data_IF_141913069578
#
_entry.id   IF_141913069578
#
_cell.length_a   1.000
_cell.length_b   1.000
_cell.length_c   1.000
_cell.angle_alpha   90.00
_cell.angle_beta   90.00
_cell.angle_gamma   90.00
#
_symmetry.space_group_name_H-M   'P 1'
#
loop_
_entity.id
_entity.type
_entity.pdbx_description
1 polymer ?
#
# COMPACT_ATOMS: atom_id res chain seq x y z
N UNK A 1 -22.08 14.20 2.08
CA UNK A 1 -22.18 13.87 1.96
C UNK A 1 -21.78 12.73 1.12
N UNK A 2 -21.76 12.26 0.61
CA UNK A 2 -21.88 12.66 -0.34
C UNK A 2 -21.22 11.66 -1.31
N UNK A 3 -21.09 11.76 -2.62
CA UNK A 3 -20.60 11.50 -4.03
C UNK A 3 -19.62 10.15 -3.45
N UNK A 4 -18.84 10.93 -3.20
CA UNK A 4 -17.26 9.89 -2.24
C UNK A 4 -17.46 8.77 -1.99
N UNK A 5 -18.59 8.59 -1.42
CA UNK A 5 -18.94 6.86 -0.86
C UNK A 5 -19.54 5.96 -2.36
N UNK A 6 -19.90 6.71 -3.21
CA UNK A 6 -20.66 5.69 -4.57
C UNK A 6 -18.66 5.89 -5.37
N UNK A 7 -18.41 6.87 -5.56
CA UNK A 7 -17.30 6.75 -6.27
C UNK A 7 -16.43 5.44 -5.78
N UNK A 8 -16.39 5.61 -4.16
CA UNK A 8 -15.21 4.18 -3.44
C UNK A 8 -15.90 2.89 -3.37
N UNK A 9 -17.38 3.18 -4.09
CA UNK A 9 -17.72 1.73 -4.30
C UNK A 9 -17.56 1.19 -5.16
N UNK A 10 -17.90 1.80 -6.14
CA UNK A 10 -17.32 1.90 -7.97
C UNK A 10 -16.18 1.26 -8.37
N UNK A 11 -15.12 1.35 -7.29
CA UNK A 11 -13.41 1.81 -8.02
C UNK A 11 -13.18 0.54 -6.77
N UNK A 12 -13.05 -0.83 -6.99
CA UNK A 12 -12.74 -1.60 -6.23
C UNK A 12 -11.51 -1.89 -5.79
N UNK A 13 -10.22 -0.63 -5.94
CA UNK A 13 -8.93 -0.40 -6.31
C UNK A 13 -8.55 0.74 -4.63
N UNK A 14 -7.12 0.37 -4.86
CA UNK A 14 -6.49 1.29 -3.72
C UNK A 14 -5.36 1.48 -3.82
N UNK A 15 -4.76 2.41 -3.19
CA UNK A 15 -3.51 2.85 -3.02
C UNK A 15 -3.30 2.53 -1.47
N UNK A 16 -1.97 1.82 -1.48
CA UNK A 16 -1.38 1.39 -0.14
C UNK A 16 -0.30 1.85 0.74
N UNK A 17 -0.87 2.88 1.18
CA UNK A 17 0.46 3.72 1.87
C UNK A 17 1.69 2.92 2.94
N UNK A 18 2.75 2.52 2.60
CA UNK A 18 3.52 1.74 3.91
C UNK A 18 4.79 2.94 4.16
N UNK A 19 5.38 2.89 5.39
CA UNK A 19 7.11 3.67 5.39
C UNK A 19 7.57 2.15 5.65
N UNK A 20 9.08 2.07 5.45
CA UNK A 20 10.07 1.43 5.51
C UNK A 20 11.51 2.39 5.83
N UNK A 21 12.23 1.61 7.11
CA UNK A 21 13.15 1.90 7.55
C UNK A 21 13.95 2.31 6.71
N UNK A 22 14.30 1.29 5.26
CA UNK A 22 15.71 1.73 4.56
C UNK A 22 14.74 0.87 2.61
N UNK A 23 15.57 1.69 2.13
CA UNK A 23 15.41 1.07 0.90
C UNK A 23 15.50 -0.35 0.55
N UNK A 24 16.32 -1.06 1.20
CA UNK A 24 16.64 -2.45 0.72
C UNK A 24 15.42 -3.17 1.61
N UNK A 25 14.95 -2.77 2.73
CA UNK A 25 13.23 -3.51 3.07
C UNK A 25 12.37 -3.46 2.21
N UNK A 26 12.24 -1.81 1.44
CA UNK A 26 11.21 -1.51 1.35
C UNK A 26 11.36 -1.91 -0.58
N UNK A 27 11.89 -2.55 -1.36
CA UNK A 27 12.82 -3.23 -1.93
C UNK A 27 12.42 -4.31 -1.73
N UNK A 28 12.77 -5.17 -1.24
CA UNK A 28 12.60 -6.54 -0.63
C UNK A 28 10.92 -6.67 -0.38
N UNK A 29 10.29 -5.82 0.52
CA UNK A 29 9.04 -6.14 0.59
C UNK A 29 8.04 -5.91 -0.39
N UNK A 30 8.42 -4.87 -1.62
CA UNK A 30 7.69 -4.61 -2.47
C UNK A 30 7.66 -5.99 -3.94
N UNK A 31 8.87 -6.38 -3.91
CA UNK A 31 9.42 -7.78 -4.72
C UNK A 31 8.12 -8.40 -4.48
N UNK A 32 8.60 -8.85 -3.19
CA UNK A 32 7.70 -10.09 -2.48
C UNK A 32 6.34 -10.13 -2.78
N UNK A 33 5.63 -8.66 -2.59
CA UNK A 33 4.47 -8.73 -2.54
C UNK A 33 4.05 -8.50 -4.26
N UNK A 34 4.59 -7.99 -5.42
CA UNK A 34 4.49 -8.26 -6.74
C UNK A 34 4.57 -9.59 -6.62
N UNK A 35 5.62 -10.45 -7.01
CA UNK A 35 5.92 -11.99 -6.96
C UNK A 35 4.44 -12.54 -6.89
N UNK A 36 4.06 -12.57 -5.03
CA UNK A 36 2.39 -12.82 -4.91
C UNK A 36 1.54 -12.34 -5.56
N UNK A 37 1.36 -11.66 -6.48
CA UNK A 37 0.77 -10.69 -6.88
C UNK A 37 -0.55 -10.15 -5.91
N UNK A 38 0.03 -9.49 -5.43
CA UNK A 38 -0.86 -9.03 -3.81
C UNK A 38 -1.01 -7.75 -4.04
N UNK A 39 -0.05 -6.92 -4.95
CA UNK A 39 0.20 -5.44 -5.62
C UNK A 39 0.41 -5.71 -7.28
N UNK A 40 -0.35 -4.72 -7.91
CA UNK A 40 0.08 -4.58 -8.85
C UNK A 40 1.58 -3.30 -9.43
N UNK A 41 2.08 -2.95 -7.98
CA UNK A 41 3.04 -1.81 -8.55
C UNK A 41 3.22 -1.27 -7.25
N UNK A 42 4.75 -0.81 -7.05
CA UNK A 42 5.12 -0.32 -5.88
C UNK A 42 5.73 0.75 -6.34
N UNK A 43 5.54 2.07 -5.46
CA UNK A 43 6.48 3.55 -6.45
C UNK A 43 7.54 3.46 -4.87
N UNK A 44 8.47 3.88 -4.87
CA UNK A 44 9.09 4.02 -3.95
C UNK A 44 9.95 5.71 -3.32
N UNK A 45 9.59 6.79 -2.92
CA UNK A 45 10.01 7.83 -2.63
C UNK A 45 11.30 7.75 -1.28
N UNK A 46 12.26 7.84 -1.71
CA UNK A 46 13.17 7.60 -0.88
C UNK A 46 13.64 9.39 0.27
N UNK A 47 14.00 8.81 1.42
CA UNK A 47 14.48 9.77 2.35
C UNK A 47 13.27 10.81 2.50
N UNK A 48 12.33 10.20 2.91
CA UNK A 48 11.03 11.34 3.97
C UNK A 48 11.44 11.50 5.10
N UNK A 49 11.37 12.30 5.69
CA UNK A 49 11.40 12.90 6.99
C UNK A 49 10.34 12.68 7.72
N UNK A 50 9.87 11.84 8.61
CA UNK A 50 8.82 11.44 9.43
C UNK A 50 8.74 11.93 10.81
N UNK A 51 7.63 12.34 11.29
CA UNK A 51 7.53 12.86 12.63
C UNK A 51 6.24 12.16 13.01
N UNK A 52 6.71 11.75 14.33
CA UNK A 52 5.29 11.28 15.04
C UNK A 52 5.62 10.58 16.52
N UNK A 53 4.59 10.59 17.28
CA UNK A 53 4.77 10.65 18.72
C UNK A 53 5.04 9.06 18.80
N UNK A 54 6.22 8.96 20.01
CA UNK A 54 6.28 7.93 20.13
C UNK A 54 6.73 7.95 21.99
N UNK A 55 6.05 6.92 22.65
CA UNK A 55 6.56 6.76 23.62
C UNK A 55 6.47 8.07 24.63
N UNK A 56 5.63 9.23 24.45
CA UNK A 56 5.59 10.28 24.57
C UNK A 56 6.33 11.49 23.77
N UNK A 57 6.71 11.61 23.27
CA UNK A 57 8.03 12.35 22.89
C UNK A 57 7.84 12.43 21.20
N UNK A 58 7.88 13.25 20.89
CA UNK A 58 8.19 13.48 19.23
C UNK A 58 9.50 13.23 18.83
N UNK A 59 9.44 12.29 17.61
CA UNK A 59 10.18 11.74 17.23
C UNK A 59 10.31 11.94 15.55
N UNK A 60 11.67 11.89 15.21
CA UNK A 60 11.66 12.49 13.29
C UNK A 60 12.63 11.19 13.47
N UNK A 61 12.59 10.62 11.76
CA UNK A 61 12.98 9.54 11.37
C UNK A 61 12.87 9.50 9.78
N UNK A 62 14.04 9.36 9.41
CA UNK A 62 14.52 9.42 7.96
C UNK A 62 13.85 7.70 7.60
N UNK A 63 13.09 8.28 6.45
CA UNK A 63 12.41 6.58 6.03
C UNK A 63 12.08 6.72 4.40
N UNK A 64 11.62 5.70 4.34
CA UNK A 64 11.20 5.71 2.40
C UNK A 64 9.45 5.33 2.72
N UNK A 65 9.35 6.40 1.63
CA UNK A 65 8.12 5.94 1.87
C UNK A 65 7.49 5.18 0.64
N UNK A 66 5.93 4.34 0.28
CA UNK A 66 5.99 3.44 -0.67
C UNK A 66 4.33 3.51 -1.11
N UNK A 67 4.21 3.87 -2.19
CA UNK A 67 2.58 3.96 -2.45
C UNK A 67 2.68 2.51 -3.32
N UNK A 68 1.37 1.93 -2.58
CA UNK A 68 1.04 0.46 -3.47
C UNK A 68 0.37 0.33 -4.27
N UNK A 69 -0.64 -0.17 -5.34
CA UNK A 69 -1.41 -0.39 -5.99
C UNK A 69 -1.86 -1.55 -5.94
N UNK A 70 -2.99 -1.67 -5.15
CA UNK A 70 -4.35 -3.08 -5.22
C UNK A 70 -5.55 -3.26 -5.34
N UNK A 71 -6.29 -4.11 -4.44
CA UNK A 71 -7.64 -3.85 -4.43
C UNK A 71 -8.24 -4.11 -3.31
N UNK A 72 -9.49 -3.82 -3.02
CA UNK A 72 -10.12 -4.08 -1.65
C UNK A 72 -9.94 -5.63 -1.04
N UNK A 73 -10.23 -6.44 -2.37
CA UNK A 73 -10.96 -7.54 -1.74
C UNK A 73 -8.92 -8.40 -1.19
N UNK A 74 -8.09 -7.70 -1.64
CA UNK A 74 -6.94 -8.02 -1.80
C UNK A 74 -6.59 -7.79 0.24
N UNK A 75 -6.42 -6.51 0.11
CA UNK A 75 -6.07 -5.65 1.53
C UNK A 75 -5.85 -6.52 3.00
N UNK A 76 -7.11 -7.18 3.11
CA UNK A 76 -6.65 -7.87 4.26
C UNK A 76 -5.20 -9.15 4.51
N UNK A 77 -5.32 -9.64 2.89
CA UNK A 77 -4.40 -10.66 2.71
C UNK A 77 -2.57 -9.80 2.56
N UNK A 78 -2.90 -8.69 2.18
CA UNK A 78 -1.92 -7.68 1.53
C UNK A 78 -1.08 -7.41 3.18
N UNK A 79 -2.43 -6.76 3.95
CA UNK A 79 -1.71 -6.06 5.24
C UNK A 79 -1.16 -7.14 5.88
N UNK A 80 -1.61 -8.43 6.05
CA UNK A 80 -1.29 -9.43 6.95
C UNK A 80 0.23 -9.88 6.49
N UNK A 81 0.29 -10.18 5.38
CA UNK A 81 2.08 -10.20 4.70
C UNK A 81 2.75 -9.32 4.81
N UNK A 82 2.57 -8.18 4.57
CA UNK A 82 3.04 -7.10 4.70
C UNK A 82 3.66 -7.09 6.32
N UNK A 83 2.61 -7.66 7.27
CA UNK A 83 3.22 -7.54 9.13
C UNK A 83 4.22 -8.71 9.06
N UNK A 84 4.32 -9.67 8.08
CA UNK A 84 5.09 -10.85 8.31
C UNK A 84 6.34 -10.55 7.76
N UNK A 85 6.57 -9.62 6.80
CA UNK A 85 8.13 -8.76 6.41
C UNK A 85 8.41 -7.56 6.82
N UNK A 86 7.99 -6.84 7.13
CA UNK A 86 8.13 -6.02 7.77
C UNK A 86 9.12 -5.92 9.63
N UNK A 87 10.10 -5.58 9.57
CA UNK A 87 10.44 -4.71 11.09
C UNK A 87 10.27 -4.35 11.63
N UNK A 88 9.13 -3.77 11.58
CA UNK A 88 8.52 -2.63 12.47
C UNK A 88 7.58 -3.92 13.25
N UNK A 89 7.28 -4.04 14.58
CA UNK A 89 5.99 -4.56 15.13
C UNK A 89 4.80 -3.36 14.34
N UNK A 90 4.48 -2.82 14.54
CA UNK A 90 3.43 -2.30 14.25
C UNK A 90 3.51 -1.18 12.82
N UNK A 91 3.99 -2.08 11.92
CA UNK A 91 4.28 -0.70 10.58
C UNK A 91 3.29 -0.06 10.06
N UNK A 92 3.13 1.23 9.70
CA UNK A 92 2.28 1.91 8.85
C UNK A 92 1.87 1.38 7.73
N UNK A 93 0.39 0.88 7.40
CA UNK A 93 -0.31 0.39 6.38
C UNK A 93 -1.56 1.09 6.42
N UNK A 94 -2.08 2.26 5.73
CA UNK A 94 -3.25 2.52 5.37
C UNK A 94 -3.81 2.65 3.87
N UNK A 95 -4.94 2.43 3.62
CA UNK A 95 -5.71 2.31 2.35
C UNK A 95 -6.16 3.44 1.95
N UNK A 96 -6.14 3.75 0.86
CA UNK A 96 -7.05 5.21 0.00
C UNK A 96 -7.69 4.44 -0.94
N UNK A 97 -9.15 4.11 -1.17
CA UNK A 97 -9.48 4.42 -2.57
C UNK A 97 -9.22 5.20 -3.27
N UNK A 98 -9.04 4.62 -4.55
CA UNK A 98 -8.66 4.74 -6.00
C UNK A 98 -10.22 5.74 -6.45
N UNK A 99 -10.38 6.80 -6.66
CA UNK A 99 -11.74 7.21 -7.04
C UNK A 99 -11.83 7.43 -8.50
N UNK A 100 -11.15 6.88 -9.09
CA UNK A 100 -11.25 7.35 -10.87
C UNK A 100 -9.49 7.18 -11.24
N UNK A 101 -9.62 6.39 -12.43
CA UNK A 101 -8.39 6.31 -13.32
C UNK A 101 -8.75 6.06 -14.49
N UNK A 102 -7.35 5.94 -15.44
CA UNK A 102 -7.68 6.08 -16.89
C UNK A 102 -8.32 4.53 -16.90
N UNK A 103 -9.46 4.08 -17.75
CA UNK A 103 -10.14 3.29 -18.22
C UNK A 103 -8.81 1.76 -18.38
N UNK A 104 -7.50 2.32 -19.32
CA UNK A 104 -6.66 1.22 -20.11
C UNK A 104 -5.64 0.78 -18.56
N UNK A 105 -5.32 2.01 -17.37
CA UNK A 105 -4.33 1.30 -16.91
C UNK A 105 -5.30 0.89 -15.76
N UNK A 106 -6.63 1.10 -15.06
CA UNK A 106 -7.04 0.10 -14.70
C UNK A 106 -7.53 -1.18 -14.42
N UNK A 107 -7.79 -1.39 -16.25
CA UNK A 107 -7.58 -3.04 -16.55
C UNK A 107 -6.14 -3.45 -16.34
N UNK A 108 -5.20 -2.95 -16.66
CA UNK A 108 -3.83 -3.06 -16.26
C UNK A 108 -3.65 -3.54 -15.32
N UNK A 109 -3.91 -3.39 -14.08
CA UNK A 109 -3.64 -2.59 -12.56
C UNK A 109 -4.61 -4.13 -12.38
N UNK A 110 -5.55 -4.55 -12.57
CA UNK A 110 -6.13 -5.72 -12.60
C UNK A 110 -5.86 -7.13 -13.17
N UNK A 111 -5.29 -7.05 -14.06
CA UNK A 111 -4.61 -8.38 -14.68
C UNK A 111 -3.46 -8.31 -14.26
N UNK A 112 -2.78 -7.48 -13.06
CA UNK A 112 -1.29 -7.77 -12.34
C UNK A 112 -1.96 -8.57 -11.04
N UNK A 113 -2.96 -8.30 -10.45
CA UNK A 113 -3.22 -9.02 -9.35
C UNK A 113 -4.00 -10.27 -9.40
N UNK A 114 -3.75 -10.82 -8.19
CA UNK A 114 -4.11 -12.53 -7.98
C UNK A 114 -5.48 -11.99 -8.32
N UNK A 115 -5.91 -13.41 -8.67
CA UNK A 115 -7.70 -13.40 -8.88
C UNK A 115 -8.34 -14.18 -7.42
N UNK A 116 -9.09 -13.02 -6.80
CA UNK A 116 -10.17 -13.54 -6.08
C UNK A 116 -10.99 -14.23 -6.45
N UNK A 117 -11.20 -15.49 -5.53
CA UNK A 117 -12.43 -16.18 -5.51
C UNK A 117 -13.51 -16.17 -4.99
N UNK A 118 -14.94 -16.07 -5.76
CA UNK A 118 -15.97 -15.52 -4.86
C UNK A 118 -16.31 -16.92 -3.63
#
# INVERSE_FOLDING_TARGET
>A
HYSIVFVGESMPYLIVLMTASSREEAVKIVRTLLEERLIACGNLVDSVSSFFWWKGEIEEEKEVLVFMKSSEKLFKKLSKRVGELHSYDVPEILALPIVDGSQSYLEWLKSCLEPVKE
#
